data_IF_437948439645
#
_entry.id   IF_437948439645
#
_cell.length_a   1.000
_cell.length_b   1.000
_cell.length_c   1.000
_cell.angle_alpha   90.00
_cell.angle_beta   90.00
_cell.angle_gamma   90.00
#
_symmetry.space_group_name_H-M   'P 1'
#
loop_
_entity.id
_entity.type
_entity.pdbx_description
1 polymer ?
#
# COMPACT_ATOMS: atom_id res chain seq x y z
N UNK A 1 -8.10 32.41 5.51
CA UNK A 1 -8.16 31.00 4.64
C UNK A 1 -6.68 30.08 4.84
N UNK A 2 -5.40 30.68 4.35
CA UNK A 2 -4.54 30.03 3.79
C UNK A 2 -4.07 28.86 4.92
N UNK A 3 -4.36 28.87 6.22
CA UNK A 3 -3.71 28.04 7.17
C UNK A 3 -3.94 26.70 6.85
N UNK A 4 -5.21 26.64 6.92
CA UNK A 4 -6.36 25.09 6.61
C UNK A 4 -5.48 24.23 5.32
N UNK A 5 -5.11 25.06 3.71
CA UNK A 5 -4.74 24.49 3.12
C UNK A 5 -3.09 23.76 3.42
N UNK A 6 -1.98 24.80 3.85
CA UNK A 6 -0.86 24.30 4.55
C UNK A 6 -0.88 22.77 5.59
N UNK A 7 -1.84 23.42 6.15
CA UNK A 7 -2.07 21.89 7.34
C UNK A 7 -2.18 20.37 6.74
N UNK A 8 -3.47 20.77 5.73
CA UNK A 8 -3.28 19.39 4.57
C UNK A 8 -2.22 19.55 3.56
N UNK A 9 -2.13 20.01 3.33
CA UNK A 9 -0.47 19.97 2.09
C UNK A 9 0.45 18.81 3.38
N UNK A 10 0.94 19.62 4.44
CA UNK A 10 1.65 18.85 5.38
C UNK A 10 1.37 17.86 5.91
N UNK A 11 0.08 17.55 5.80
CA UNK A 11 -0.37 15.62 6.40
C UNK A 11 -0.49 14.94 4.97
N UNK A 12 -0.80 15.71 4.03
CA UNK A 12 -0.17 14.97 2.54
C UNK A 12 1.11 14.36 2.10
N UNK A 13 1.95 15.22 3.12
CA UNK A 13 2.93 15.37 2.46
C UNK A 13 4.18 14.47 4.02
N UNK A 14 3.49 14.06 4.74
CA UNK A 14 3.41 13.08 6.02
C UNK A 14 3.19 12.00 5.57
N UNK A 15 2.07 11.55 4.97
CA UNK A 15 1.43 10.02 4.46
C UNK A 15 2.07 9.67 3.14
N UNK A 16 3.11 10.78 2.33
CA UNK A 16 3.82 10.28 0.91
C UNK A 16 4.74 9.50 1.43
N UNK A 17 5.28 10.40 2.95
CA UNK A 17 6.68 10.29 3.37
C UNK A 17 6.69 8.52 4.65
N UNK A 18 5.43 8.53 4.60
CA UNK A 18 5.28 7.08 5.27
C UNK A 18 5.16 5.68 4.67
N UNK A 19 4.76 5.97 3.04
CA UNK A 19 4.66 5.25 2.06
C UNK A 19 6.00 5.30 1.29
N UNK A 20 6.59 6.49 1.03
CA UNK A 20 8.28 6.66 0.93
C UNK A 20 8.94 5.49 1.88
N UNK A 21 8.81 5.51 3.27
CA UNK A 21 9.60 4.90 4.12
C UNK A 21 9.55 3.58 3.66
N UNK A 22 9.03 3.10 3.58
CA UNK A 22 9.23 1.17 3.17
C UNK A 22 9.67 0.34 2.29
N UNK A 23 10.75 1.01 1.18
CA UNK A 23 11.25 0.42 0.46
C UNK A 23 12.95 0.53 1.61
N UNK A 24 13.30 0.36 2.76
CA UNK A 24 14.06 0.73 3.54
C UNK A 24 14.12 -0.48 4.42
N UNK A 25 13.55 -1.28 4.40
CA UNK A 25 13.20 -2.83 5.27
C UNK A 25 14.21 -4.15 4.47
N UNK A 26 15.43 -4.12 4.38
CA UNK A 26 16.19 -5.20 3.99
C UNK A 26 16.91 -6.00 4.98
N UNK A 27 15.80 -6.65 5.84
CA UNK A 27 16.20 -7.67 6.88
C UNK A 27 15.25 -8.61 7.38
N UNK A 28 13.79 -8.44 6.99
CA UNK A 28 12.53 -9.05 7.03
C UNK A 28 11.65 -8.53 5.51
N UNK A 29 11.41 -9.68 4.78
CA UNK A 29 11.03 -9.51 3.48
C UNK A 29 9.35 -9.06 3.50
N UNK A 30 9.54 -8.07 3.46
CA UNK A 30 7.49 -7.52 4.29
C UNK A 30 6.94 -7.28 2.62
N UNK A 31 6.04 -7.49 2.03
CA UNK A 31 5.84 -7.30 0.82
C UNK A 31 4.82 -6.49 0.67
N UNK A 32 4.58 -5.99 -0.33
CA UNK A 32 3.49 -4.40 -0.50
C UNK A 32 2.55 -5.03 -2.06
N UNK A 33 0.99 -5.32 -1.85
CA UNK A 33 0.39 -6.27 -2.41
C UNK A 33 -0.68 -4.81 -2.98
N UNK A 34 -0.97 -4.69 -3.95
CA UNK A 34 -1.87 -3.91 -4.60
C UNK A 34 -3.45 -4.40 -5.24
N UNK A 35 -4.43 -3.38 -4.69
CA UNK A 35 -5.69 -4.13 -4.51
C UNK A 35 -6.54 -2.82 -5.04
N UNK A 36 -8.02 -3.53 -5.92
CA UNK A 36 -9.17 -2.40 -5.54
C UNK A 36 -10.14 -2.63 -5.20
N UNK A 37 -10.62 -1.33 -4.58
CA UNK A 37 -11.48 -1.39 -3.31
C UNK A 37 -12.77 -2.18 -3.88
N UNK A 38 -13.27 -1.67 -5.08
CA UNK A 38 -14.62 -1.82 -5.68
C UNK A 38 -15.03 -3.22 -5.73
N UNK A 39 -14.23 -4.01 -5.83
CA UNK A 39 -14.56 -5.70 -5.69
C UNK A 39 -14.54 -6.38 -4.74
N UNK A 40 -15.32 -7.10 -4.47
CA UNK A 40 -15.57 -7.88 -2.65
C UNK A 40 -14.68 -9.13 -3.54
N UNK A 41 -13.83 -9.41 -3.23
CA UNK A 41 -12.69 -10.91 -3.63
C UNK A 41 -12.61 -11.21 -2.33
N UNK A 42 -12.09 -12.68 -2.79
CA UNK A 42 -11.97 -13.71 -1.73
C UNK A 42 -10.58 -13.66 -0.79
N UNK A 43 -9.83 -12.85 -1.49
CA UNK A 43 -8.60 -12.90 -0.59
C UNK A 43 -8.92 -11.87 0.83
N UNK A 44 -9.70 -11.12 0.96
CA UNK A 44 -9.95 -9.46 1.57
C UNK A 44 -10.48 -10.43 2.79
N UNK A 45 -11.00 -11.57 3.25
CA UNK A 45 -10.84 -12.60 4.38
C UNK A 45 -9.72 -12.74 4.84
N UNK A 46 -8.81 -13.53 3.67
CA UNK A 46 -7.51 -13.51 4.62
C UNK A 46 -6.72 -12.80 5.25
N UNK A 47 -7.04 -11.64 4.06
CA UNK A 47 -6.45 -10.26 4.22
C UNK A 47 -6.86 -9.92 6.03
N UNK A 48 -8.03 -9.24 6.26
CA UNK A 48 -8.06 -8.54 7.38
C UNK A 48 -8.21 -10.00 8.83
N UNK A 49 -7.68 -10.80 8.35
CA UNK A 49 -7.37 -11.66 9.22
C UNK A 49 -5.99 -12.41 9.70
N UNK A 50 -5.33 -11.59 8.72
CA UNK A 50 -3.23 -11.76 9.01
C UNK A 50 -2.92 -12.57 8.42
N UNK A 51 -3.82 -14.19 7.94
CA UNK A 51 -3.35 -15.31 7.14
C UNK A 51 -2.05 -15.56 6.44
N UNK A 52 -2.00 -13.92 5.56
CA UNK A 52 -1.15 -14.10 4.50
C UNK A 52 0.17 -13.91 5.37
N UNK A 53 -0.05 -13.04 6.41
CA UNK A 53 1.29 -13.06 7.38
C UNK A 53 2.03 -13.84 8.06
N UNK A 54 1.12 -14.51 8.46
CA UNK A 54 1.43 -15.78 9.30
C UNK A 54 1.50 -16.99 8.10
N UNK A 55 1.03 -17.18 7.13
CA UNK A 55 1.65 -18.08 6.01
C UNK A 55 3.10 -17.93 5.16
N UNK A 56 3.44 -16.87 5.22
CA UNK A 56 4.61 -16.08 4.51
C UNK A 56 5.85 -15.99 5.63
N UNK A 57 5.33 -16.34 6.89
CA UNK A 57 6.60 -15.17 7.42
C UNK A 57 7.12 -14.47 7.84
N UNK A 58 6.16 -13.29 6.97
CA UNK A 58 6.34 -11.76 6.53
C UNK A 58 5.07 -11.15 6.33
N UNK A 59 5.69 -9.56 6.74
CA UNK A 59 4.21 -8.98 6.81
C UNK A 59 4.01 -8.63 5.21
N UNK A 60 2.73 -8.34 5.08
CA UNK A 60 1.88 -7.71 3.74
C UNK A 60 1.60 -6.98 3.88
N UNK A 61 1.79 -5.79 3.13
CA UNK A 61 1.63 -4.44 2.97
C UNK A 61 0.53 -4.50 1.92
N UNK A 62 -0.90 -3.61 2.07
CA UNK A 62 -1.81 -3.63 1.26
C UNK A 62 -2.38 -2.59 1.01
N UNK A 63 -2.23 -2.09 -0.41
CA UNK A 63 -2.33 -0.96 -0.75
C UNK A 63 -3.65 -1.00 -1.98
N UNK A 64 -4.94 0.15 -1.29
CA UNK A 64 -5.92 0.35 -2.17
C UNK A 64 -5.13 1.00 -3.41
N UNK A 65 -5.98 0.62 -4.70
CA UNK A 65 -5.75 1.83 -5.41
C UNK A 65 -7.36 2.23 -6.53
N UNK A 66 -7.19 3.55 -6.66
CA UNK A 66 -8.74 3.73 -7.43
C UNK A 66 -8.75 3.64 -9.08
N UNK A 67 -7.12 3.76 -9.90
CA UNK A 67 -7.28 3.63 -10.96
C UNK A 67 -5.99 2.40 -11.62
N UNK A 68 -6.01 1.82 -12.43
CA UNK A 68 -4.61 1.27 -13.10
C UNK A 68 -3.49 1.66 -13.32
N UNK A 69 -4.24 2.87 -14.19
CA UNK A 69 -2.59 3.97 -13.96
C UNK A 69 -1.57 4.35 -12.64
N UNK A 70 -2.66 4.50 -11.71
CA UNK A 70 -1.80 4.79 -10.74
C UNK A 70 -0.85 3.56 -9.90
N UNK A 71 -2.07 2.32 -10.11
CA UNK A 71 -1.39 0.86 -9.69
C UNK A 71 0.09 0.49 -10.59
N UNK A 72 0.08 1.21 -12.01
CA UNK A 72 0.82 0.93 -12.60
C UNK A 72 2.30 1.52 -12.77
N UNK A 73 2.00 2.68 -11.75
CA UNK A 73 3.06 3.77 -11.85
C UNK A 73 3.78 3.33 -10.36
N UNK A 74 2.94 2.92 -9.42
CA UNK A 74 3.33 2.02 -7.79
C UNK A 74 4.34 0.59 -8.45
N UNK A 75 3.82 0.33 -9.05
CA UNK A 75 4.56 -1.07 -9.51
C UNK A 75 5.96 -1.02 -10.26
N UNK A 76 5.85 0.06 -11.20
CA UNK A 76 6.84 0.50 -12.34
C UNK A 76 7.78 1.17 -11.36
N UNK A 77 7.82 2.39 -10.21
CA UNK A 77 8.26 2.21 -9.13
C UNK A 77 8.98 1.39 -8.22
N UNK A 78 8.61 0.48 -8.12
CA UNK A 78 8.96 -0.96 -6.92
C UNK A 78 7.96 -0.27 -5.73
N UNK A 79 7.05 0.05 -5.52
CA UNK A 79 6.50 0.50 -4.25
C UNK A 79 5.67 -0.48 -4.41
N UNK A 80 5.02 -1.05 -5.24
CA UNK A 80 4.31 -2.39 -5.51
C UNK A 80 4.96 -3.61 -5.72
N UNK A 81 4.65 -5.03 -5.12
CA UNK A 81 5.61 -5.62 -5.81
C UNK A 81 4.54 -6.98 -6.27
N UNK A 82 3.47 -6.61 -6.05
CA UNK A 82 2.27 -8.00 -6.62
C UNK A 82 0.87 -6.80 -6.69
N UNK A 83 0.63 -7.33 -7.88
CA UNK A 83 -1.30 -6.86 -8.09
C UNK A 83 -2.31 -7.58 -8.21
N UNK A 84 -2.92 -7.77 -7.17
CA UNK A 84 -4.39 -9.08 -7.26
C UNK A 84 -5.32 -8.20 -7.58
N UNK A 85 -6.38 -8.46 -8.56
CA UNK A 85 -8.02 -7.70 -8.87
C UNK A 85 -8.79 -8.58 -9.22
#
# INVERSE_FOLDING_TARGET
MMKLTTKLMGAVAGVAMLTGAQAANADGHSITVGYFLEWPMPFQYAKVNGLYDEALGATVNWVAFDTGTAMSAAMASGDVQMSVS
#
